data_IF_143697008236
#
_entry.id   IF_143697008236
#
_cell.length_a   1.000
_cell.length_b   1.000
_cell.length_c   1.000
_cell.angle_alpha   90.00
_cell.angle_beta   90.00
_cell.angle_gamma   90.00
#
_symmetry.space_group_name_H-M   'P 1'
#
loop_
_entity.id
_entity.type
_entity.pdbx_description
1 polymer ?
#
# COMPACT_ATOMS: atom_id res chain seq x y z
N UNK A 1 -9.49 -9.00 -16.31
CA UNK A 1 -7.95 -9.31 -15.42
C UNK A 1 -7.72 -8.45 -15.43
N UNK A 2 -7.85 -7.33 -14.17
CA UNK A 2 -7.40 -6.08 -13.79
C UNK A 2 -6.13 -6.52 -12.79
N UNK A 3 -5.09 -6.92 -13.34
CA UNK A 3 -3.59 -7.01 -12.53
C UNK A 3 -3.34 -5.90 -11.51
N UNK A 4 -3.53 -5.86 -10.13
CA UNK A 4 -2.23 -4.68 -9.67
C UNK A 4 -1.81 -4.23 -10.43
N UNK A 5 -0.91 -3.29 -10.77
CA UNK A 5 0.21 -2.87 -10.93
C UNK A 5 1.55 -2.66 -10.56
N UNK A 6 2.30 -4.13 -10.37
CA UNK A 6 3.66 -3.53 -9.85
C UNK A 6 4.46 -2.47 -10.65
N UNK A 7 4.40 -1.49 -9.57
CA UNK A 7 5.35 -0.74 -9.89
C UNK A 7 6.42 0.14 -8.30
N UNK A 8 7.61 0.56 -8.82
CA UNK A 8 8.19 1.18 -7.50
C UNK A 8 7.93 2.13 -7.00
N UNK A 9 8.47 2.42 -5.84
CA UNK A 9 7.89 3.20 -4.84
C UNK A 9 8.99 4.41 -5.17
N UNK A 10 8.07 5.96 -5.23
CA UNK A 10 8.84 7.08 -5.60
C UNK A 10 9.89 7.56 -5.22
N UNK A 11 10.13 7.41 -4.09
CA UNK A 11 11.11 7.35 -3.12
C UNK A 11 12.80 6.53 -3.67
N UNK A 12 13.69 7.74 -4.12
CA UNK A 12 15.05 7.11 -4.73
C UNK A 12 16.03 6.57 -3.79
N UNK A 13 15.52 6.66 -2.58
CA UNK A 13 16.15 5.68 -1.38
C UNK A 13 15.26 4.31 -1.17
N UNK A 14 14.28 4.18 -1.28
CA UNK A 14 13.32 2.93 -1.41
C UNK A 14 13.13 2.23 -2.50
N UNK A 15 13.00 2.72 -3.68
CA UNK A 15 12.46 2.12 -4.73
C UNK A 15 12.18 0.69 -4.85
N UNK A 16 11.78 0.12 -3.51
CA UNK A 16 10.89 -1.41 -3.28
C UNK A 16 10.02 -1.59 -4.84
N UNK A 17 9.56 -2.55 -5.16
CA UNK A 17 8.51 -2.70 -5.70
C UNK A 17 7.06 -2.48 -4.50
N UNK A 18 5.92 -2.16 -5.33
CA UNK A 18 5.13 -1.89 -4.90
C UNK A 18 3.48 -2.12 -5.68
N UNK A 19 2.72 -2.51 -4.59
CA UNK A 19 1.06 -2.60 -5.77
C UNK A 19 0.27 -1.85 -5.33
N UNK A 20 -0.02 -1.02 -6.22
CA UNK A 20 -0.90 0.03 -6.04
C UNK A 20 -2.76 -0.94 -5.86
N UNK A 21 -3.10 -1.07 -4.64
CA UNK A 21 -3.92 -1.60 -4.57
C UNK A 21 -5.32 -0.40 -4.19
N UNK A 22 -6.70 -0.89 -3.86
CA UNK A 22 -7.58 0.13 -3.37
C UNK A 22 -8.14 -0.74 -2.30
N UNK A 23 -8.66 0.72 -1.10
CA UNK A 23 -9.27 0.11 -0.12
C UNK A 23 -11.19 0.17 -0.58
N UNK A 24 -11.44 -0.66 0.57
CA UNK A 24 -13.15 -0.56 0.02
C UNK A 24 -13.60 0.55 0.12
N UNK A 25 -13.05 1.92 0.30
CA UNK A 25 -13.45 3.35 0.21
C UNK A 25 -13.30 3.59 -1.60
N UNK A 26 -12.48 2.72 -2.20
CA UNK A 26 -12.28 3.05 -3.46
C UNK A 26 -10.53 4.06 -3.32
N UNK A 27 -10.13 3.83 -2.05
CA UNK A 27 -8.98 5.25 -1.88
C UNK A 27 -7.52 4.35 -2.50
N UNK A 28 -7.03 4.82 -3.35
CA UNK A 28 -5.71 3.79 -3.87
C UNK A 28 -4.53 4.40 -2.42
N UNK A 29 -4.28 2.18 -2.25
CA UNK A 29 -3.32 2.19 -1.00
C UNK A 29 -1.92 1.68 -1.48
N UNK A 30 -0.79 1.98 -1.16
CA UNK A 30 0.46 1.44 -1.31
C UNK A 30 0.49 0.25 -0.80
N UNK A 31 1.06 -0.94 -1.12
CA UNK A 31 1.23 -2.40 -0.80
C UNK A 31 2.61 -2.57 -0.99
N UNK A 32 3.40 -3.94 0.12
CA UNK A 32 4.50 -4.45 -0.57
C UNK A 32 4.10 -5.62 -1.42
N UNK A 33 4.52 -5.50 -2.46
CA UNK A 33 4.40 -6.90 -3.25
C UNK A 33 5.26 -8.04 -2.46
N UNK A 34 5.83 -7.99 -1.54
CA UNK A 34 6.02 -9.30 -0.50
C UNK A 34 5.20 -9.28 0.74
N UNK A 35 5.00 -10.82 0.66
CA UNK A 35 4.14 -10.65 1.99
C UNK A 35 4.66 -10.82 2.63
N UNK A 36 4.29 -10.14 4.27
CA UNK A 36 4.99 -10.13 5.75
C UNK A 36 3.86 -11.17 6.43
N UNK A 37 4.81 -11.82 7.67
CA UNK A 37 3.79 -12.10 8.74
C UNK A 37 2.84 -11.76 9.62
N UNK A 38 4.02 -10.15 9.97
CA UNK A 38 2.84 -9.14 10.57
C UNK A 38 2.70 -8.01 9.62
N UNK A 39 2.08 -8.87 8.47
CA UNK A 39 1.25 -8.05 7.86
C UNK A 39 -0.27 -8.20 8.27
N UNK A 40 -0.91 -6.63 8.11
CA UNK A 40 -2.20 -6.71 8.94
C UNK A 40 -3.76 -6.55 7.37
N UNK A 41 -2.77 -6.74 6.51
CA UNK A 41 -3.63 -6.49 5.02
C UNK A 41 -3.90 -8.19 4.58
N UNK A 42 -5.01 -8.04 4.27
CA UNK A 42 -5.28 -9.32 3.06
C UNK A 42 -5.63 -8.43 1.85
N UNK A 43 -4.86 -8.70 0.88
CA UNK A 43 -5.02 -8.21 -1.29
C UNK A 43 -5.90 -9.59 -1.73
N UNK A 44 -6.78 -9.10 -2.24
CA UNK A 44 -8.17 -9.41 -3.01
C UNK A 44 -8.14 -8.92 -4.54
N UNK A 45 -8.19 -9.68 -5.34
CA UNK A 45 -8.20 -9.14 -6.43
C UNK A 45 -7.70 -7.60 -6.95
N UNK A 46 -6.94 -6.62 -6.09
CA UNK A 46 -6.15 -5.47 -6.20
C UNK A 46 -6.78 -4.40 -5.06
N UNK A 47 -7.89 -5.38 -4.30
CA UNK A 47 -8.19 -4.96 -3.30
C UNK A 47 -7.76 -5.03 -1.68
N UNK A 48 -7.53 -4.02 -0.70
CA UNK A 48 -7.03 -4.29 0.33
C UNK A 48 -8.24 -4.57 1.58
N UNK A 49 -8.09 -5.52 2.29
CA UNK A 49 -8.91 -5.77 3.21
C UNK A 49 -8.26 -5.93 4.84
N UNK A 50 -8.99 -5.80 5.57
CA UNK A 50 -8.34 -5.79 7.18
C UNK A 50 -7.95 -7.43 7.17
N UNK A 51 -6.64 -7.55 7.44
CA UNK A 51 -6.54 -9.29 7.29
C UNK A 51 -7.57 -9.73 8.38
N UNK A 52 -8.10 -10.70 8.70
CA UNK A 52 -8.99 -11.13 9.52
C UNK A 52 -9.33 -12.75 9.46
N UNK A 53 -10.22 -13.45 10.17
CA UNK A 53 -9.94 -14.71 10.67
C UNK A 53 -10.73 -15.43 9.55
N UNK A 54 -11.34 -15.21 8.71
CA UNK A 54 -11.40 -15.59 7.57
C UNK A 54 -10.36 -15.97 6.38
N UNK A 55 -9.71 -14.76 5.94
CA UNK A 55 -8.37 -14.75 5.91
C UNK A 55 -7.06 -15.78 6.38
N UNK A 56 -7.32 -15.83 7.68
CA UNK A 56 -6.36 -16.63 8.17
C UNK A 56 -6.90 -18.18 8.29
N UNK A 57 -8.21 -18.84 8.62
CA UNK A 57 -8.73 -20.00 8.29
C UNK A 57 -8.39 -20.60 6.22
N UNK A 58 -8.39 -19.69 5.67
CA UNK A 58 -8.13 -19.89 4.06
C UNK A 58 -6.34 -19.93 4.10
N UNK A 59 -5.27 -19.87 4.85
CA UNK A 59 -4.08 -19.72 5.05
C UNK A 59 -3.48 -18.61 3.38
N UNK A 60 -4.66 -17.26 3.64
CA UNK A 60 -4.05 -16.10 2.70
C UNK A 60 -2.51 -15.69 3.08
N UNK A 61 -1.88 -14.90 2.09
CA UNK A 61 -0.73 -14.14 2.55
C UNK A 61 -1.44 -12.68 3.11
N UNK A 62 0.08 -12.70 3.97
CA UNK A 62 -0.71 -11.36 4.81
C UNK A 62 0.41 -10.05 4.26
N UNK A 63 -0.30 -9.24 3.49
CA UNK A 63 0.56 -7.93 3.38
C UNK A 63 0.44 -6.80 4.35
N UNK A 64 1.04 -5.91 4.61
CA UNK A 64 1.30 -4.49 4.74
C UNK A 64 1.28 -3.44 3.81
N UNK A 65 0.79 -2.20 4.41
CA UNK A 65 0.73 -1.11 3.75
C UNK A 65 2.14 -0.59 3.62
N UNK A 66 3.02 -0.14 2.24
CA UNK A 66 4.03 0.28 1.99
C UNK A 66 5.19 1.28 2.57
N UNK A 67 3.82 2.39 3.40
CA UNK A 67 3.79 3.62 4.28
C UNK A 67 4.84 3.09 5.64
N UNK A 68 4.41 1.74 5.86
CA UNK A 68 5.21 1.59 6.98
C UNK A 68 7.01 0.68 6.86
N UNK A 69 7.12 0.39 5.61
CA UNK A 69 8.05 -0.26 5.31
C UNK A 69 9.18 0.69 4.85
N UNK A 70 8.67 2.15 3.99
CA UNK A 70 9.27 3.02 2.90
C UNK A 70 9.94 3.87 4.32
N UNK A 71 11.21 3.96 4.14
CA UNK A 71 11.69 5.02 5.10
C UNK A 71 11.59 6.45 4.91
N UNK A 72 11.34 6.84 3.69
CA UNK A 72 10.60 8.51 3.07
C UNK A 72 9.11 8.11 3.07
N UNK A 73 8.12 7.35 3.81
CA UNK A 73 7.27 7.66 3.71
C UNK A 73 6.07 8.83 4.28
N UNK A 74 6.50 9.68 5.30
CA UNK A 74 6.86 10.72 5.79
C UNK A 74 6.37 12.04 5.30
N UNK A 75 7.36 11.81 3.94
CA UNK A 75 7.63 12.99 2.90
C UNK A 75 6.43 13.16 2.10
N UNK A 76 5.93 11.65 1.80
CA UNK A 76 4.96 11.25 0.56
C UNK A 76 3.61 11.81 1.29
N UNK A 77 3.19 11.92 2.36
CA UNK A 77 2.37 11.70 3.22
C UNK A 77 2.02 13.46 3.81
N UNK A 78 3.33 13.90 3.84
CA UNK A 78 3.02 15.20 4.21
C UNK A 78 3.19 16.15 2.61
N UNK A 79 3.77 15.70 1.74
CA UNK A 79 3.20 16.23 0.07
C UNK A 79 2.00 16.27 -0.17
N UNK A 80 1.70 15.02 0.02
CA UNK A 80 -0.08 15.00 -0.12
C UNK A 80 -1.03 16.34 0.71
N UNK A 81 -0.70 16.56 1.92
CA UNK A 81 -1.48 17.37 2.85
C UNK A 81 -1.27 18.74 2.42
N UNK A 82 -0.44 19.62 1.92
CA UNK A 82 -0.25 20.96 1.49
C UNK A 82 0.51 21.39 0.44
N UNK A 83 -0.36 21.72 -0.70
CA UNK A 83 0.53 23.07 -1.60
C UNK A 83 0.16 23.78 -0.35
N UNK A 84 0.86 25.00 -0.40
CA UNK A 84 -0.01 26.28 -0.11
C UNK A 84 0.48 26.79 -1.54
N UNK A 85 -1.68 26.95 -1.54
CA UNK A 85 -1.37 27.51 -2.83
C UNK A 85 -0.54 28.91 -3.06
N UNK A 86 0.49 29.15 -4.05
CA UNK A 86 1.46 30.60 -4.20
C UNK A 86 0.28 31.44 -4.49
N UNK A 87 -0.11 32.35 -3.65
CA UNK A 87 -0.83 33.49 -4.01
C UNK A 87 0.17 34.41 -5.25
N UNK A 88 -0.56 34.62 -5.95
CA UNK A 88 -0.01 35.49 -7.18
C UNK A 88 0.10 36.71 -6.87
#
# INVERSE_FOLDING_TARGET
>A
MGSALEVRCRSERCRAPILWARTAAGEPMPVDVDPSPDGELDLVDGRVYPYGLEAAAAKRPRYRAHWASCPDADDFRRAGGGRPRRRR
#
